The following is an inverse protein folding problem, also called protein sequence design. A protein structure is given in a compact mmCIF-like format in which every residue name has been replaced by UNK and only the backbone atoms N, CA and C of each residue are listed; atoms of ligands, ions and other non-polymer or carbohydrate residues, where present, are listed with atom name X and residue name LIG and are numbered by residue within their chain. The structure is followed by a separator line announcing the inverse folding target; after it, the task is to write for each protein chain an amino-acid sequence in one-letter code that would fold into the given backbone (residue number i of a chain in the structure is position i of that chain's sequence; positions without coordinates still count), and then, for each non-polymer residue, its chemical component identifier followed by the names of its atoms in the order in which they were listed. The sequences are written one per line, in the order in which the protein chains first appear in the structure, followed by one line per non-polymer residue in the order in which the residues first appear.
data_IF_546212217805
#
_entry.id   IF_546212217805
#
_cell.length_a   1.000
_cell.length_b   1.000
_cell.length_c   1.000
_cell.angle_alpha   90.00
_cell.angle_beta   90.00
_cell.angle_gamma   90.00
#
_symmetry.space_group_name_H-M   'P 1'
#
loop_
_entity.id
_entity.type
_entity.pdbx_description
1 polymer ?
#
# COMPACT_ATOMS: atom_id res chain seq x y z
N UNK A 1 94.01 -11.56 8.98
CA UNK A 1 92.76 -12.37 9.00
C UNK A 1 92.75 -12.84 7.41
N UNK A 2 92.79 -14.50 7.96
CA UNK A 2 92.88 -15.18 7.06
C UNK A 2 91.69 -15.37 6.01
N UNK A 3 91.85 -15.56 4.70
CA UNK A 3 91.11 -15.56 3.48
C UNK A 3 89.85 -16.49 3.53
N UNK A 4 90.14 -17.66 4.79
CA UNK A 4 89.14 -18.60 4.78
C UNK A 4 88.08 -18.37 6.00
N UNK A 5 88.44 -17.17 6.70
CA UNK A 5 87.52 -16.73 7.14
C UNK A 5 86.72 -15.49 6.60
N UNK A 6 87.08 -15.16 6.04
CA UNK A 6 86.05 -14.02 5.21
C UNK A 6 85.24 -14.57 4.24
N UNK A 7 85.68 -16.06 3.65
CA UNK A 7 84.59 -17.33 3.07
C UNK A 7 83.63 -17.81 3.45
N UNK A 8 84.09 -17.88 4.73
CA UNK A 8 82.90 -19.01 5.59
C UNK A 8 82.01 -17.44 6.14
N UNK A 9 82.48 -16.69 6.63
CA UNK A 9 81.07 -15.53 6.99
C UNK A 9 80.14 -14.64 6.13
N UNK A 10 80.88 -15.28 4.46
CA UNK A 10 80.22 -14.95 3.05
C UNK A 10 79.51 -15.85 2.82
N UNK A 11 79.53 -16.88 3.11
CA UNK A 11 78.38 -18.17 2.99
C UNK A 11 77.29 -17.93 3.98
N UNK A 12 77.86 -17.79 5.59
CA UNK A 12 76.95 -17.80 6.50
C UNK A 12 75.94 -16.33 6.45
N UNK A 13 76.20 -15.55 5.95
CA UNK A 13 75.56 -14.05 5.75
C UNK A 13 74.33 -15.12 4.43
N UNK A 14 74.60 -15.74 2.94
CA UNK A 14 73.75 -15.77 2.40
C UNK A 14 73.06 -17.05 2.54
N UNK A 15 73.25 -17.95 3.51
CA UNK A 15 72.11 -18.61 3.75
C UNK A 15 71.51 -18.44 4.68
N UNK A 16 71.62 -17.47 5.47
CA UNK A 16 70.72 -16.17 6.81
C UNK A 16 69.68 -15.65 5.88
N UNK A 17 70.36 -14.71 4.84
CA UNK A 17 69.45 -14.12 3.90
C UNK A 17 68.49 -14.87 2.86
N UNK A 18 69.04 -16.16 2.87
CA UNK A 18 68.11 -17.09 1.95
C UNK A 18 67.17 -18.01 2.82
N UNK A 19 67.23 -18.11 3.75
CA UNK A 19 66.19 -18.62 5.01
C UNK A 19 65.25 -17.57 5.59
N UNK A 20 65.76 -16.51 5.16
CA UNK A 20 64.76 -15.34 6.07
C UNK A 20 64.37 -15.20 4.48
N UNK A 21 64.50 -15.28 3.47
CA UNK A 21 63.22 -15.19 2.00
C UNK A 21 62.42 -16.56 2.07
N UNK A 22 62.62 -17.60 2.58
CA UNK A 22 62.17 -19.05 3.04
C UNK A 22 61.26 -19.05 3.81
N UNK A 23 61.27 -18.41 4.98
CA UNK A 23 60.54 -18.45 6.31
C UNK A 23 59.48 -17.06 5.96
N UNK A 24 59.56 -16.14 5.13
CA UNK A 24 58.25 -15.43 5.30
C UNK A 24 57.39 -15.68 5.01
N UNK A 25 56.10 -16.12 6.10
CA UNK A 25 54.65 -17.35 5.89
C UNK A 25 54.29 -16.35 4.47
N UNK A 26 53.69 -17.02 4.00
CA UNK A 26 53.21 -16.92 2.37
C UNK A 26 52.04 -15.49 2.76
N UNK A 27 52.32 -14.60 1.90
CA UNK A 27 51.11 -14.13 1.15
C UNK A 27 49.84 -14.05 1.62
N UNK A 28 49.46 -12.88 3.00
CA UNK A 28 48.35 -12.46 3.15
C UNK A 28 47.02 -12.93 1.59
N UNK A 29 46.51 -13.41 1.78
CA UNK A 29 45.59 -13.53 0.55
C UNK A 29 44.68 -12.42 0.16
N UNK A 30 44.60 -12.25 -1.46
CA UNK A 30 43.85 -10.71 -1.78
C UNK A 30 42.87 -10.49 -0.70
N UNK A 31 43.00 -10.19 0.28
CA UNK A 31 41.49 -9.67 0.57
C UNK A 31 42.22 -7.89 1.13
N UNK A 32 42.12 -7.19 0.38
CA UNK A 32 41.96 -5.90 0.70
C UNK A 32 42.58 -4.91 -0.97
N UNK A 33 42.44 -5.70 -1.97
CA UNK A 33 41.61 -4.95 -3.06
C UNK A 33 40.75 -4.11 -2.60
N UNK A 34 41.06 -2.51 -1.99
CA UNK A 34 39.39 -1.73 -2.45
C UNK A 34 38.64 -1.55 -3.19
N UNK A 35 37.72 -2.78 -3.60
CA UNK A 35 36.73 -2.21 -4.29
C UNK A 35 35.68 -0.90 -3.71
N UNK A 36 36.62 0.00 -4.39
CA UNK A 36 35.23 1.19 -4.20
C UNK A 36 33.85 0.95 -5.05
N UNK A 37 32.76 1.13 -4.12
CA UNK A 37 31.37 1.14 -4.86
C UNK A 37 31.42 0.97 -6.39
N UNK A 38 30.92 -0.12 -6.94
CA UNK A 38 30.21 0.04 -8.19
C UNK A 38 28.44 -0.02 -8.59
N UNK A 39 28.87 0.18 -9.53
CA UNK A 39 27.58 0.60 -9.78
C UNK A 39 26.91 -1.02 -10.39
N UNK A 40 26.05 -1.67 -9.56
CA UNK A 40 25.11 -2.70 -10.01
C UNK A 40 24.82 -2.97 -11.41
N UNK A 41 24.24 -2.06 -12.07
CA UNK A 41 24.09 -1.79 -13.72
C UNK A 41 25.18 -0.67 -14.46
N UNK A 42 26.18 -0.97 -15.06
CA UNK A 42 26.89 -0.02 -15.68
C UNK A 42 25.80 0.72 -16.86
N UNK A 43 26.11 2.12 -16.99
CA UNK A 43 25.05 2.56 -18.41
C UNK A 43 23.88 1.99 -18.41
N UNK A 44 23.09 1.77 -17.51
CA UNK A 44 21.63 1.36 -17.86
C UNK A 44 21.03 2.97 -17.66
N UNK A 45 21.17 3.68 -17.14
CA UNK A 45 20.62 4.89 -17.42
C UNK A 45 20.44 5.35 -18.99
N UNK A 46 21.62 5.54 -19.81
CA UNK A 46 20.75 5.86 -20.99
C UNK A 46 20.46 4.42 -21.94
N UNK A 47 20.12 3.50 -21.29
CA UNK A 47 19.34 2.42 -21.98
C UNK A 47 18.03 1.93 -21.44
N UNK A 48 17.60 3.15 -20.15
CA UNK A 48 16.51 2.81 -19.86
C UNK A 48 15.42 3.27 -20.72
N UNK A 49 15.90 4.07 -21.47
CA UNK A 49 14.75 4.61 -22.70
C UNK A 49 14.07 3.87 -23.16
N UNK A 50 14.45 2.86 -23.48
CA UNK A 50 14.17 1.83 -24.24
C UNK A 50 13.02 0.56 -23.48
N UNK A 51 13.22 1.16 -21.95
CA UNK A 51 12.65 -0.06 -21.20
C UNK A 51 10.88 -0.14 -21.17
N UNK A 52 10.43 -1.17 -21.55
CA UNK A 52 9.13 -1.39 -22.13
C UNK A 52 8.03 -2.38 -20.82
N UNK A 53 9.24 -3.11 -20.44
CA UNK A 53 8.34 -4.10 -18.99
C UNK A 53 9.02 -4.20 -17.64
N UNK A 54 8.62 -4.32 -16.99
CA UNK A 54 8.95 -4.61 -16.01
C UNK A 54 8.12 -5.26 -14.74
N UNK A 55 9.04 -6.63 -14.59
CA UNK A 55 8.72 -7.78 -14.30
C UNK A 55 9.40 -7.85 -12.62
N UNK A 56 8.41 -8.20 -11.80
CA UNK A 56 9.07 -8.92 -10.44
C UNK A 56 8.25 -10.21 -10.21
N UNK A 57 8.90 -10.74 -9.40
CA UNK A 57 8.49 -12.53 -9.36
C UNK A 57 9.02 -12.62 -8.06
N UNK A 58 7.70 -12.92 -6.79
CA UNK A 58 8.11 -13.18 -5.24
C UNK A 58 7.32 -14.64 -5.56
N UNK A 59 7.51 -15.57 -4.38
CA UNK A 59 6.94 -16.60 -4.22
C UNK A 59 5.59 -16.51 -4.40
N UNK A 60 4.91 -15.67 -3.44
CA UNK A 60 3.31 -16.03 -3.68
C UNK A 60 2.87 -14.16 -4.70
N UNK A 61 3.82 -13.63 -5.37
CA UNK A 61 3.28 -12.55 -6.13
C UNK A 61 3.61 -12.73 -7.27
N UNK A 62 3.30 -12.15 -8.30
CA UNK A 62 4.19 -11.53 -9.50
C UNK A 62 3.62 -10.15 -9.67
N UNK A 63 4.35 -9.25 -10.27
CA UNK A 63 3.78 -7.82 -10.83
C UNK A 63 4.42 -7.83 -12.27
N UNK A 64 3.48 -7.67 -13.35
CA UNK A 64 3.75 -6.79 -14.83
C UNK A 64 3.33 -5.71 -14.98
N UNK A 65 4.22 -4.66 -15.33
CA UNK A 65 3.77 -3.82 -15.61
C UNK A 65 4.78 -3.54 -17.10
N UNK A 66 4.04 -2.76 -18.03
CA UNK A 66 4.16 -2.75 -19.30
C UNK A 66 4.00 -1.33 -20.24
N UNK A 67 4.72 -0.61 -20.73
CA UNK A 67 4.40 0.51 -21.24
C UNK A 67 4.01 0.52 -22.71
N UNK A 68 3.00 0.67 -23.36
CA UNK A 68 2.98 0.72 -24.81
C UNK A 68 3.57 2.14 -25.70
N UNK A 69 3.85 1.75 -26.73
CA UNK A 69 4.77 2.86 -27.33
C UNK A 69 4.61 4.45 -27.26
N UNK A 70 3.19 4.83 -27.08
CA UNK A 70 2.46 6.15 -26.78
C UNK A 70 1.73 5.70 -25.70
N UNK A 71 2.15 5.49 -24.82
CA UNK A 71 1.33 5.12 -23.65
C UNK A 71 1.95 5.20 -22.37
N UNK A 72 1.14 5.13 -21.13
CA UNK A 72 1.74 5.34 -19.86
C UNK A 72 1.97 3.88 -19.12
N UNK A 73 2.87 3.30 -18.17
CA UNK A 73 3.00 2.27 -18.14
C UNK A 73 1.74 1.80 -17.08
N UNK A 74 1.14 0.51 -17.38
CA UNK A 74 -0.41 0.02 -16.65
C UNK A 74 0.44 -1.31 -16.46
N UNK A 75 -0.92 -1.82 -15.72
CA UNK A 75 -1.30 -3.56 -15.43
C UNK A 75 -1.50 -4.26 -16.88
N UNK A 76 -0.96 -4.85 -17.48
CA UNK A 76 -1.37 -5.67 -18.54
C UNK A 76 -3.11 -6.90 -17.91
N UNK A 77 -2.52 -7.43 -16.68
CA UNK A 77 -3.75 -8.18 -16.31
C UNK A 77 -5.35 -7.34 -16.09
N UNK A 78 -4.81 -5.56 -16.17
CA UNK A 78 -6.10 -5.10 -15.74
C UNK A 78 -6.31 -4.17 -16.84
N UNK A 79 -6.16 -4.82 -18.38
CA UNK A 79 -6.50 -4.01 -19.76
C UNK A 79 -5.54 -2.72 -19.52
N UNK A 80 -3.88 -2.90 -18.67
CA UNK A 80 -3.55 -1.71 -18.89
C UNK A 80 -3.85 -0.50 -18.18
N UNK A 81 -4.63 -0.52 -17.20
CA UNK A 81 -4.85 0.42 -15.97
C UNK A 81 -3.69 1.13 -15.83
N UNK A 82 -3.61 2.30 -15.98
CA UNK A 82 -2.22 3.16 -15.64
C UNK A 82 -1.91 2.57 -13.82
N UNK A 83 -0.86 2.58 -13.78
CA UNK A 83 -0.33 2.79 -12.34
C UNK A 83 0.36 3.95 -12.16
N UNK A 84 0.84 4.47 -10.48
CA UNK A 84 1.38 5.60 -10.24
C UNK A 84 2.88 6.05 -10.95
N UNK A 85 3.00 7.17 -12.06
CA UNK A 85 4.20 7.11 -12.50
C UNK A 85 5.53 7.69 -11.62
N UNK A 86 5.01 8.00 -10.42
CA UNK A 86 6.47 7.91 -9.54
C UNK A 86 7.03 7.12 -8.48
N UNK A 87 6.36 6.14 -8.87
CA UNK A 87 6.45 4.82 -8.28
C UNK A 87 7.52 4.19 -9.32
N UNK A 88 7.12 4.18 -10.47
CA UNK A 88 8.24 3.72 -11.75
C UNK A 88 9.40 4.70 -11.80
N UNK A 89 9.26 5.54 -11.85
CA UNK A 89 10.44 6.94 -12.07
C UNK A 89 11.39 6.57 -10.49
N UNK A 90 10.66 6.31 -9.52
CA UNK A 90 11.84 5.90 -8.58
C UNK A 90 12.26 4.60 -8.48
N UNK A 91 11.63 3.27 -8.89
CA UNK A 91 12.11 1.95 -8.88
C UNK A 91 13.39 1.96 -9.96
N UNK A 92 13.03 2.78 -11.57
CA UNK A 92 13.97 3.06 -12.27
C UNK A 92 15.37 3.66 -11.95
N UNK A 93 14.88 4.91 -11.22
CA UNK A 93 15.99 5.81 -11.23
C UNK A 93 17.16 5.23 -9.72
N UNK A 94 16.36 4.07 -9.02
CA UNK A 94 17.33 4.23 -7.76
C UNK A 94 17.67 2.74 -8.57
N UNK A 95 17.65 2.03 -9.47
CA UNK A 95 18.46 1.01 -10.19
C UNK A 95 19.78 1.05 -10.97
N UNK A 96 19.10 2.38 -11.36
CA UNK A 96 21.04 3.33 -12.19
C UNK A 96 21.66 3.73 -11.01
N UNK A 97 21.28 4.00 -9.62
CA UNK A 97 22.72 4.71 -8.61
C UNK A 97 22.56 3.87 -8.05
N UNK A 98 22.15 2.39 -7.46
CA UNK A 98 22.34 1.36 -7.27
C UNK A 98 23.89 0.41 -6.95
N UNK A 99 24.59 0.79 -5.86
CA UNK A 99 25.87 0.45 -6.08
C UNK A 99 26.45 -1.04 -5.11
N UNK A 100 27.05 -1.62 -5.66
CA UNK A 100 27.68 -2.95 -5.06
C UNK A 100 28.95 -2.41 -4.34
N UNK A 101 28.55 -3.41 -3.02
CA UNK A 101 29.93 -2.56 -1.70
C UNK A 101 30.68 -3.53 -1.50
N UNK A 102 30.34 -4.58 -0.71
CA UNK A 102 30.50 -5.54 -0.12
C UNK A 102 30.03 -7.19 -1.19
N UNK A 103 31.28 -7.52 -1.54
CA UNK A 103 30.91 -9.27 -1.67
C UNK A 103 30.87 -9.95 -0.40
N UNK A 104 29.18 -10.64 -0.06
CA UNK A 104 28.66 -11.21 0.94
C UNK A 104 29.10 -12.78 0.92
N UNK A 105 29.16 -13.34 0.39
CA UNK A 105 29.21 -15.18 0.22
C UNK A 105 29.04 -15.93 -1.47
N UNK A 106 29.46 -16.60 -1.68
CA UNK A 106 29.38 -17.32 -2.72
C UNK A 106 29.07 -19.22 -2.65
N UNK A 107 28.70 -19.42 -1.04
CA UNK A 107 28.48 -20.05 -0.88
C UNK A 107 26.71 -20.30 -0.93
N UNK A 108 25.73 -21.41 -1.75
CA UNK A 108 24.65 -21.74 -2.23
C UNK A 108 23.77 -21.85 -0.98
N UNK A 109 23.97 -22.70 -0.07
CA UNK A 109 23.45 -22.86 1.52
C UNK A 109 23.37 -21.88 2.03
N UNK A 110 24.19 -20.47 1.95
CA UNK A 110 24.06 -19.25 2.77
C UNK A 110 22.79 -18.38 2.14
N UNK A 111 22.50 -18.64 0.64
CA UNK A 111 21.68 -17.70 0.27
C UNK A 111 20.28 -17.49 0.67
N UNK A 112 19.49 -18.48 1.05
CA UNK A 112 18.05 -18.48 1.90
C UNK A 112 18.26 -17.55 2.70
N UNK A 113 19.05 -17.81 3.92
CA UNK A 113 18.98 -16.98 5.12
C UNK A 113 19.32 -15.39 4.47
N UNK A 114 19.86 -15.14 3.74
CA UNK A 114 19.99 -13.76 2.86
C UNK A 114 18.39 -13.24 2.08
N UNK A 115 17.71 -14.46 2.35
CA UNK A 115 16.62 -14.04 1.20
C UNK A 115 17.18 -14.08 -0.30
N UNK A 116 17.95 -14.62 -0.84
CA UNK A 116 18.60 -14.62 -2.48
C UNK A 116 18.72 -16.58 -2.26
N UNK A 117 18.02 -16.86 -2.02
CA UNK A 117 17.30 -18.39 -2.76
C UNK A 117 16.69 -17.85 -3.70
N UNK A 118 16.26 -19.31 -4.64
CA UNK A 118 15.41 -19.16 -6.24
C UNK A 118 13.86 -18.63 -5.71
N UNK A 119 13.41 -17.31 -6.48
CA UNK A 119 11.91 -16.88 -6.13
C UNK A 119 10.98 -17.65 -6.07
N UNK A 120 10.68 -18.99 -6.83
CA UNK A 120 10.17 -19.83 -7.14
C UNK A 120 10.06 -21.06 -5.46
N UNK A 121 10.94 -20.88 -5.16
CA UNK A 121 11.12 -21.97 -4.00
C UNK A 121 9.71 -21.35 -3.18
N UNK A 122 8.92 -22.68 -2.62
CA UNK A 122 8.56 -22.53 -1.22
C UNK A 122 8.73 -21.61 -0.61
N UNK A 123 8.57 -20.88 0.38
CA UNK A 123 9.10 -20.03 1.35
C UNK A 123 9.64 -18.89 1.32
N UNK A 124 10.34 -19.15 0.17
CA UNK A 124 11.58 -18.14 -0.16
C UNK A 124 11.18 -16.35 -0.08
N UNK A 125 11.82 -15.81 0.49
CA UNK A 125 11.45 -13.92 0.62
C UNK A 125 12.38 -13.68 -0.48
N UNK A 126 13.28 -14.05 -1.59
CA UNK A 126 13.97 -13.61 -2.48
C UNK A 126 12.55 -12.76 -3.66
N UNK A 127 12.82 -11.72 -4.26
CA UNK A 127 12.03 -11.26 -5.34
C UNK A 127 13.36 -11.42 -6.53
N UNK A 128 12.78 -11.65 -7.83
CA UNK A 128 13.48 -11.49 -9.09
C UNK A 128 12.93 -10.59 -9.87
N UNK A 129 13.27 -9.38 -9.77
CA UNK A 129 13.31 -7.97 -10.60
C UNK A 129 14.17 -8.20 -11.75
N UNK A 130 13.17 -7.72 -13.22
CA UNK A 130 13.28 -7.56 -14.37
C UNK A 130 13.04 -6.67 -15.09
N UNK A 131 13.89 -5.67 -15.79
CA UNK A 131 14.01 -4.97 -16.44
C UNK A 131 14.06 -5.24 -18.52
N UNK A 132 13.00 -5.15 -19.41
CA UNK A 132 13.14 -5.30 -20.91
C UNK A 132 12.48 -4.66 -21.69
N UNK A 133 13.46 -4.65 -22.47
CA UNK A 133 12.69 -3.59 -23.72
C UNK A 133 11.73 -4.16 -24.61
N UNK A 134 11.17 -3.97 -25.38
CA UNK A 134 10.40 -4.19 -25.83
C UNK A 134 10.17 -5.51 -26.97
N UNK A 135 11.38 -5.18 -27.35
CA UNK A 135 11.77 -7.14 -27.51
C UNK A 135 12.12 -8.19 -26.39
N UNK A 136 11.91 -7.89 -25.42
CA UNK A 136 11.59 -8.69 -24.37
C UNK A 136 13.19 -9.43 -23.93
N UNK A 137 14.57 -8.33 -24.52
CA UNK A 137 15.76 -8.53 -24.07
C UNK A 137 15.65 -7.13 -22.66
N UNK A 138 16.33 -8.20 -21.79
CA UNK A 138 16.91 -7.60 -20.49
C UNK A 138 18.11 -6.62 -20.60
N UNK A 139 17.60 -5.59 -20.35
CA UNK A 139 18.37 -4.36 -19.53
C UNK A 139 18.71 -4.00 -18.26
N UNK A 140 18.22 -4.52 -17.06
CA UNK A 140 18.71 -5.04 -16.19
C UNK A 140 18.00 -6.14 -15.52
N UNK A 141 18.62 -6.95 -14.66
CA UNK A 141 17.93 -8.28 -14.00
C UNK A 141 18.82 -8.38 -12.44
N UNK A 142 17.99 -8.65 -11.40
CA UNK A 142 18.13 -8.21 -10.07
C UNK A 142 18.08 -9.42 -9.32
N UNK A 143 18.20 -10.75 -8.27
CA UNK A 143 17.47 -11.13 -7.51
C UNK A 143 17.77 -9.93 -6.42
N UNK A 144 16.70 -9.71 -5.53
CA UNK A 144 16.66 -8.47 -4.35
C UNK A 144 16.17 -9.82 -3.12
N UNK A 145 16.97 -9.30 -2.41
CA UNK A 145 16.67 -10.46 -1.11
C UNK A 145 16.23 -8.89 0.17
N UNK A 146 16.99 -10.08 1.37
CA UNK A 146 16.41 -9.32 2.93
C UNK A 146 17.19 -7.98 3.07
N UNK A 147 16.31 -6.65 3.21
CA UNK A 147 16.99 -5.56 3.96
C UNK A 147 17.96 -5.75 4.94
N UNK A 148 19.49 -5.06 5.15
CA UNK A 148 19.98 -5.13 5.75
C UNK A 148 19.52 -4.35 7.04
N UNK A 149 19.47 -4.45 8.15
CA UNK A 149 18.99 -3.66 9.67
C UNK A 149 19.91 -2.77 9.57
N UNK A 150 19.76 -1.51 9.81
CA UNK A 150 20.45 -0.18 10.36
C UNK A 150 20.94 -0.89 11.85
N UNK A 151 22.15 -0.24 11.93
CA UNK A 151 22.52 -0.48 13.37
C UNK A 151 21.89 0.54 14.18
N UNK A 152 21.57 0.26 15.53
CA UNK A 152 21.19 1.16 16.81
C UNK A 152 22.05 2.20 17.07
N UNK A 153 21.49 3.45 17.28
CA UNK A 153 22.42 4.47 17.50
C UNK A 153 22.24 5.63 16.59
N UNK A 154 22.98 6.75 17.11
CA UNK A 154 22.91 8.10 16.50
C UNK A 154 23.72 8.24 14.90
N UNK A 155 24.83 7.36 15.25
CA UNK A 155 25.70 6.94 13.64
C UNK A 155 24.80 6.53 12.85
N UNK A 156 23.45 5.99 13.01
CA UNK A 156 23.12 4.74 12.00
C UNK A 156 21.99 5.75 11.05
N UNK A 157 21.65 7.00 11.50
CA UNK A 157 21.12 8.06 10.72
C UNK A 157 21.38 8.45 9.75
N UNK A 158 22.78 8.02 9.47
CA UNK A 158 23.35 9.16 8.44
C UNK A 158 24.12 7.44 7.48
N UNK A 159 23.79 6.56 7.79
CA UNK A 159 24.43 5.43 6.80
C UNK A 159 23.06 5.36 5.72
N UNK A 160 23.72 4.95 4.27
CA UNK A 160 22.79 4.64 3.89
C UNK A 160 22.11 3.29 3.78
N UNK A 161 20.73 3.07 3.13
CA UNK A 161 19.95 1.83 3.20
C UNK A 161 20.66 1.09 2.13
N UNK A 162 20.68 -0.53 2.64
CA UNK A 162 21.28 -1.00 2.14
C UNK A 162 20.52 -2.56 2.12
N UNK A 163 20.69 -3.44 1.20
CA UNK A 163 20.33 -4.98 0.87
C UNK A 163 20.64 -6.25 0.02
N UNK A 164 20.55 -6.94 0.65
CA UNK A 164 21.22 -7.95 -0.11
C UNK A 164 20.87 -8.33 -1.46
N UNK A 165 21.70 -8.82 -2.73
CA UNK A 165 21.64 -8.65 -3.99
C UNK A 165 22.48 -9.79 -4.55
N UNK A 166 21.92 -10.62 -5.71
CA UNK A 166 22.65 -11.33 -6.59
C UNK A 166 22.42 -11.34 -8.22
N UNK A 167 23.04 -11.77 -8.75
CA UNK A 167 22.69 -11.65 -10.60
C UNK A 167 21.93 -13.25 -10.63
N UNK A 168 21.09 -13.30 -11.23
CA UNK A 168 20.46 -14.66 -11.96
C UNK A 168 21.44 -15.35 -12.09
N UNK A 169 21.38 -16.69 -12.05
CA UNK A 169 22.62 -17.74 -12.08
C UNK A 169 23.89 -17.66 -11.63
N UNK A 170 24.65 -16.69 -10.79
CA UNK A 170 25.03 -16.28 -10.36
C UNK A 170 24.87 -17.06 -8.95
N UNK A 171 26.03 -17.37 -8.05
CA UNK A 171 25.62 -17.65 -6.38
C UNK A 171 26.44 -16.57 -5.68
N UNK A 172 27.35 -15.76 -6.17
CA UNK A 172 27.93 -14.50 -5.64
C UNK A 172 26.64 -13.66 -4.79
N UNK A 173 26.20 -13.65 -3.52
CA UNK A 173 25.56 -12.58 -2.93
C UNK A 173 26.71 -11.25 -2.95
N UNK A 174 26.15 -9.95 -2.56
CA UNK A 174 26.68 -8.35 -2.29
C UNK A 174 25.78 -8.00 -1.55
N UNK A 175 26.34 -7.43 -1.34
CA UNK A 175 25.60 -6.10 -0.06
C UNK A 175 25.35 -5.00 -1.16
N UNK A 176 24.08 -4.13 -1.45
CA UNK A 176 24.27 -2.80 -2.21
C UNK A 176 23.45 -1.76 -1.39
N UNK A 177 24.24 -0.71 -1.33
CA UNK A 177 23.39 0.44 -1.20
C UNK A 177 22.92 1.10 -1.66
N UNK A 178 21.73 1.71 -1.43
CA UNK A 178 20.53 2.01 -1.96
C UNK A 178 19.29 1.64 -1.52
N UNK A 179 17.92 2.06 -2.08
CA UNK A 179 16.82 1.75 -1.86
C UNK A 179 15.98 1.17 -3.04
N UNK A 180 15.35 0.11 -2.93
CA UNK A 180 14.70 -0.11 -4.14
C UNK A 180 13.33 -0.32 -3.71
N UNK A 181 12.25 0.44 -3.75
CA UNK A 181 10.74 0.46 -3.69
C UNK A 181 9.97 -0.19 -4.06
N UNK A 182 10.85 -1.95 -4.52
CA UNK A 182 9.73 -2.84 -5.11
C UNK A 182 8.58 -3.30 -4.11
N UNK A 183 7.42 -3.41 -4.58
CA UNK A 183 6.54 -4.41 -3.93
C UNK A 183 5.75 -5.29 -5.21
N UNK A 184 5.99 -6.37 -5.13
CA UNK A 184 5.37 -7.80 -6.59
C UNK A 184 3.90 -7.56 -5.88
N UNK A 185 2.78 -7.31 -4.82
CA UNK A 185 1.66 -6.77 -5.30
C UNK A 185 1.24 -6.02 -6.30
N UNK A 186 0.59 -6.09 -7.65
CA UNK A 186 0.07 -4.94 -8.26
C UNK A 186 -0.68 -4.27 -7.90
N UNK A 187 -1.46 -4.13 -6.22
CA UNK A 187 -2.31 -3.20 -6.19
C UNK A 187 -1.42 -1.88 -5.25
N UNK A 188 -0.32 -2.23 -4.60
CA UNK A 188 0.82 -1.34 -4.51
C UNK A 188 0.78 -0.32 -5.38
N UNK A 189 0.54 -0.70 -6.87
CA UNK A 189 1.22 0.52 -8.14
C UNK A 189 -0.15 1.15 -8.57
N UNK A 190 -1.04 0.75 -8.04
CA UNK A 190 -2.25 1.80 -8.49
C UNK A 190 -3.26 3.15 -7.50
N UNK A 191 -2.83 3.71 -8.27
CA UNK A 191 -3.81 4.90 -7.52
C UNK A 191 -5.61 4.64 -7.27
N UNK A 192 -5.63 4.20 -6.59
CA UNK A 192 -7.28 3.63 -5.98
C UNK A 192 -7.83 4.64 -5.62
N UNK A 193 -7.54 5.80 -5.46
CA UNK A 193 -8.52 7.02 -4.80
C UNK A 193 -9.53 7.03 -6.19
N UNK A 194 -10.45 7.25 -6.80
CA UNK A 194 -11.43 7.78 -7.76
C UNK A 194 -11.75 9.05 -7.64
N UNK A 195 -12.33 9.37 -6.57
CA UNK A 195 -12.80 10.63 -6.21
C UNK A 195 -13.02 10.91 -4.65
N UNK A 196 -12.81 12.51 -4.55
CA UNK A 196 -12.57 12.94 -2.78
C UNK A 196 -13.49 14.30 -2.95
N UNK A 197 -14.82 14.31 -3.67
CA UNK A 197 -15.88 15.27 -3.46
C UNK A 197 -16.41 15.70 -2.42
N UNK A 198 -16.23 16.37 -1.61
CA UNK A 198 -17.03 16.71 0.16
C UNK A 198 -18.69 17.02 -0.04
N UNK A 199 -19.07 16.40 0.63
CA UNK A 199 -20.71 16.44 0.50
C UNK A 199 -21.06 17.24 0.68
N UNK A 200 -20.94 18.51 1.27
CA UNK A 200 -21.38 19.66 1.36
C UNK A 200 -21.74 20.43 -0.18
N UNK A 201 -20.81 20.09 -0.99
CA UNK A 201 -21.33 20.29 -2.62
C UNK A 201 -21.99 19.84 -3.35
N UNK A 202 -22.69 18.59 -2.81
CA UNK A 202 -24.40 18.13 -3.53
C UNK A 202 -25.01 19.18 -3.27
N UNK A 203 -25.62 19.49 -4.31
CA UNK A 203 -27.05 20.25 -4.20
C UNK A 203 -28.42 19.42 -4.86
N UNK A 204 -28.27 18.49 -5.89
CA UNK A 204 -29.38 17.49 -6.54
C UNK A 204 -28.91 16.08 -6.51
N UNK A 205 -29.52 15.43 -6.21
CA UNK A 205 -29.27 13.98 -6.99
C UNK A 205 -30.97 13.40 -7.95
N UNK A 206 -30.39 12.81 -8.92
CA UNK A 206 -31.22 12.14 -9.80
C UNK A 206 -30.83 11.10 -9.91
N UNK A 207 -31.89 9.73 -9.33
CA UNK A 207 -31.90 8.56 -9.22
C UNK A 207 -32.35 8.16 -10.18
N UNK A 208 -31.97 7.49 -10.86
CA UNK A 208 -33.12 6.11 -11.82
C UNK A 208 -32.96 4.39 -11.51
N UNK A 209 -33.30 3.87 -10.75
CA UNK A 209 -33.08 2.74 -10.78
C UNK A 209 -33.85 1.64 -11.98
N UNK A 210 -33.69 1.09 -12.17
CA UNK A 210 -34.13 -0.07 -13.22
C UNK A 210 -35.37 -0.53 -12.42
N UNK A 211 -36.69 -0.51 -13.34
CA UNK A 211 -38.19 -1.23 -12.43
C UNK A 211 -38.86 0.35 -11.56
N UNK A 212 -38.19 1.19 -11.26
CA UNK A 212 -38.76 1.83 -9.69
C UNK A 212 -38.98 3.21 -10.44
N UNK A 213 -39.61 3.87 -9.81
CA UNK A 213 -39.42 5.30 -10.15
C UNK A 213 -38.58 6.20 -9.82
N UNK A 214 -38.59 7.33 -10.23
CA UNK A 214 -37.39 8.48 -10.30
C UNK A 214 -37.49 9.40 -9.25
N UNK A 215 -36.72 9.15 -8.22
CA UNK A 215 -36.08 9.69 -7.14
C UNK A 215 -35.41 10.90 -7.04
N UNK A 216 -35.64 12.15 -6.54
CA UNK A 216 -35.12 13.44 -6.74
C UNK A 216 -34.84 13.96 -4.90
N UNK A 217 -33.40 13.95 -4.47
CA UNK A 217 -32.99 14.15 -3.58
C UNK A 217 -32.42 15.51 -4.00
N UNK A 218 -33.04 16.64 -3.08
CA UNK A 218 -32.25 18.39 -3.32
C UNK A 218 -32.18 18.53 -1.90
N UNK A 219 -30.92 19.37 -1.61
CA UNK A 219 -30.20 20.71 -0.79
C UNK A 219 -31.37 22.30 -1.50
N UNK A 220 -32.31 21.89 -0.46
CA UNK A 220 -32.83 23.12 -0.72
C UNK A 220 -32.53 24.75 0.73
N UNK A 221 -32.29 25.86 -0.32
CA UNK A 221 -31.57 26.91 0.66
C UNK A 221 -30.04 26.72 0.78
N UNK A 222 -29.83 27.39 1.79
CA UNK A 222 -28.23 27.90 1.88
C UNK A 222 -27.17 26.54 1.61
N UNK A 223 -25.45 26.80 2.00
CA UNK A 223 -25.55 25.35 1.77
C UNK A 223 -25.28 24.59 3.00
N UNK A 224 -25.32 24.67 3.94
CA UNK A 224 -25.54 23.69 5.73
C UNK A 224 -26.83 23.44 5.24
N UNK A 225 -28.22 23.50 4.28
CA UNK A 225 -29.43 23.01 4.25
C UNK A 225 -29.16 21.23 4.64
N UNK A 226 -30.12 21.37 5.28
CA UNK A 226 -30.29 19.64 4.72
C UNK A 226 -30.46 18.76 3.61
N UNK A 227 -30.33 17.71 2.98
CA UNK A 227 -30.44 16.87 2.15
C UNK A 227 -32.18 16.37 2.44
N UNK A 228 -33.05 16.65 0.84
CA UNK A 228 -34.73 16.29 1.65
C UNK A 228 -34.57 15.46 -0.01
N UNK A 229 -36.11 14.27 0.00
CA UNK A 229 -36.50 14.23 -1.30
C UNK A 229 -37.58 14.79 -1.33
N UNK A 230 -37.46 15.33 -2.77
CA UNK A 230 -38.06 16.07 -3.15
C UNK A 230 -39.41 15.39 -4.69
N UNK A 231 -38.75 14.58 -4.66
CA UNK A 231 -39.97 13.33 -5.45
C UNK A 231 -39.40 11.98 -5.57
N UNK A 232 -40.90 11.45 -5.08
CA UNK A 232 -41.84 11.84 -5.10
C UNK A 232 -42.62 12.78 -3.96
N UNK A 233 -43.32 13.64 -4.27
CA UNK A 233 -43.79 14.21 -3.31
C UNK A 233 -44.13 14.45 -1.71
N UNK A 234 -44.86 13.36 -1.91
CA UNK A 234 -45.51 12.26 -0.62
C UNK A 234 -44.76 11.30 -0.23
N UNK A 235 -43.40 11.80 -0.65
CA UNK A 235 -42.55 10.96 0.31
C UNK A 235 -42.32 10.63 1.88
N UNK A 236 -42.37 9.67 2.23
CA UNK A 236 -42.13 9.15 4.21
C UNK A 236 -41.40 10.14 4.81
N UNK A 237 -41.36 9.96 5.83
CA UNK A 237 -40.23 10.42 6.64
C UNK A 237 -38.80 9.85 6.31
N UNK A 238 -37.82 10.90 6.09
CA UNK A 238 -36.74 10.47 5.66
C UNK A 238 -35.78 10.61 6.99
N UNK A 239 -34.78 9.54 6.86
CA UNK A 239 -33.48 8.89 7.83
C UNK A 239 -32.59 10.29 7.02
N UNK A 240 -32.15 11.21 8.21
CA UNK A 240 -31.08 11.67 7.54
C UNK A 240 -29.56 11.01 7.23
N UNK A 241 -29.47 10.31 8.32
CA UNK A 241 -28.31 9.11 8.16
C UNK A 241 -28.28 8.86 6.61
N UNK A 242 -29.47 8.09 6.50
CA UNK A 242 -29.18 7.77 4.62
C UNK A 242 -28.97 9.11 3.80
N UNK A 243 -29.66 9.45 3.97
CA UNK A 243 -29.31 11.30 3.23
C UNK A 243 -28.37 11.51 3.22
N UNK A 244 -27.32 11.85 4.19
CA UNK A 244 -26.10 11.76 3.97
C UNK A 244 -25.21 11.06 3.70
N UNK A 245 -25.40 9.42 3.62
CA UNK A 245 -24.49 8.59 2.95
C UNK A 245 -24.80 8.37 1.22
N UNK A 246 -25.95 9.49 0.78
CA UNK A 246 -25.83 9.71 -0.78
C UNK A 246 -24.92 11.14 -0.65
N UNK A 247 -25.08 11.94 0.10
CA UNK A 247 -24.73 13.00 0.04
C UNK A 247 -22.56 12.37 0.05
N UNK A 248 -22.33 11.73 0.59
CA UNK A 248 -20.81 11.06 0.84
C UNK A 248 -20.82 10.42 -0.02
N UNK A 249 -21.32 9.99 -1.39
CA UNK A 249 -21.09 8.95 -2.47
C UNK A 249 -20.17 9.19 -2.96
N UNK A 250 -19.89 10.21 -3.52
CA UNK A 250 -18.13 10.83 -4.19
C UNK A 250 -17.02 10.68 -2.97
N UNK A 251 -17.37 11.31 -1.38
CA UNK A 251 -16.18 11.19 -0.56
C UNK A 251 -15.15 9.90 -0.63
N UNK A 252 -14.20 10.07 -0.24
CA UNK A 252 -13.08 8.98 0.02
C UNK A 252 -13.40 7.82 -0.78
N UNK A 253 -13.78 8.24 -1.88
CA UNK A 253 -14.27 6.93 -3.06
C UNK A 253 -13.01 6.26 -3.28
N UNK A 254 -12.98 4.41 -3.47
CA UNK A 254 -11.79 4.27 -3.72
C UNK A 254 -12.34 2.41 -4.49
N UNK A 255 -11.38 1.67 -5.13
CA UNK A 255 -11.75 0.94 -5.71
C UNK A 255 -11.18 -0.54 -5.53
N UNK A 256 -11.63 -1.44 -5.23
CA UNK A 256 -10.98 -2.82 -5.69
C UNK A 256 -10.84 -3.30 -6.02
N UNK A 257 -11.45 -3.15 -7.32
CA UNK A 257 -10.85 -4.12 -8.78
C UNK A 257 -11.22 -2.74 -9.87
N UNK A 258 -10.91 -3.38 -11.36
CA UNK A 258 -11.28 -2.03 -12.49
C UNK A 258 -10.93 -2.56 -13.57
N UNK A 259 -11.94 -2.43 -14.86
CA UNK A 259 -11.83 -2.98 -15.87
C UNK A 259 -12.66 -1.76 -16.83
N UNK A 260 -12.19 -1.90 -17.87
CA UNK A 260 -12.83 -1.68 -19.20
C UNK A 260 -14.57 -1.73 -18.97
N UNK A 261 -15.06 -0.42 -19.32
CA UNK A 261 -16.34 0.06 -18.99
C UNK A 261 -17.40 -0.78 -20.36
N UNK A 262 -16.48 -0.91 -21.37
CA UNK A 262 -17.19 -1.57 -22.89
C UNK A 262 -17.42 -3.02 -22.53
N UNK A 263 -16.86 -3.57 -21.69
CA UNK A 263 -17.51 -4.58 -20.59
C UNK A 263 -18.83 -5.11 -20.29
N UNK A 264 -19.34 -3.48 -19.62
CA UNK A 264 -21.29 -3.74 -19.90
C UNK A 264 -22.02 -3.98 -20.92
N UNK A 265 -21.52 -4.02 -21.68
CA UNK A 265 -21.91 -3.81 -23.09
C UNK A 265 -21.79 -5.11 -23.49
N UNK A 266 -21.02 -5.95 -23.04
CA UNK A 266 -21.13 -7.23 -23.16
C UNK A 266 -22.12 -8.49 -22.24
N UNK A 267 -22.52 -7.68 -21.18
CA UNK A 267 -22.97 -8.35 -19.92
C UNK A 267 -21.99 -8.55 -18.67
N UNK A 268 -21.04 -8.26 -19.33
CA UNK A 268 -20.24 -9.08 -18.17
C UNK A 268 -19.88 -8.35 -16.89
N UNK A 269 -20.62 -7.23 -16.76
CA UNK A 269 -20.71 -6.76 -15.08
C UNK A 269 -22.01 -7.03 -14.33
N UNK A 270 -22.81 -7.89 -15.14
CA UNK A 270 -24.20 -8.31 -14.24
C UNK A 270 -25.18 -7.29 -14.89
N UNK A 271 -25.92 -7.88 -14.00
CA UNK A 271 -27.53 -6.69 -13.97
C UNK A 271 -26.87 -5.25 -13.66
N UNK A 272 -28.17 -4.39 -14.47
CA UNK A 272 -27.98 -2.67 -14.70
C UNK A 272 -28.80 -2.22 -13.49
N UNK A 273 -28.64 -1.79 -12.25
CA UNK A 273 -29.14 -1.20 -11.47
C UNK A 273 -29.90 -0.28 -11.60
N UNK A 274 -29.04 0.57 -12.26
CA UNK A 274 -29.72 2.08 -12.78
C UNK A 274 -28.58 3.23 -13.20
N UNK A 275 -29.05 4.50 -12.80
CA UNK A 275 -28.05 5.91 -13.56
C UNK A 275 -28.40 6.23 -12.76
N UNK A 276 -27.76 7.14 -11.52
CA UNK A 276 -27.40 8.90 -10.72
C UNK A 276 -26.76 9.78 -11.43
N UNK A 277 -27.74 11.09 -11.45
CA UNK A 277 -27.00 12.18 -11.64
C UNK A 277 -26.76 13.38 -10.26
N UNK A 278 -25.58 13.32 -9.92
CA UNK A 278 -25.15 13.96 -8.92
C UNK A 278 -24.65 15.22 -9.59
N UNK A 279 -25.97 16.06 -9.31
CA UNK A 279 -24.82 17.72 -9.39
C UNK A 279 -24.57 18.85 -8.04
N UNK A 280 -23.32 18.98 -7.96
CA UNK A 280 -22.18 19.68 -7.06
C UNK A 280 -22.36 21.60 -7.34
N UNK A 281 -22.10 22.32 -6.70
CA UNK A 281 -21.50 23.20 -6.73
C UNK A 281 -20.41 23.44 -7.60
N UNK A 282 -19.81 24.70 -8.09
CA UNK A 282 -19.38 25.08 -8.91
C UNK A 282 -19.14 23.97 -10.42
N UNK A 283 -20.51 24.48 -10.69
CA UNK A 283 -20.33 23.72 -12.07
C UNK A 283 -20.17 22.33 -12.66
N UNK A 284 -20.53 21.66 -11.54
CA UNK A 284 -20.03 20.15 -11.63
C UNK A 284 -21.43 19.19 -11.79
N UNK A 285 -21.23 18.09 -12.44
CA UNK A 285 -22.59 17.04 -12.47
C UNK A 285 -21.35 15.73 -12.58
N UNK A 286 -21.54 14.72 -11.79
CA UNK A 286 -21.01 13.35 -12.55
C UNK A 286 -22.36 12.34 -12.14
N UNK A 287 -22.52 11.59 -13.13
CA UNK A 287 -22.93 10.90 -13.46
C UNK A 287 -22.56 9.49 -13.46
N UNK A 288 -23.04 8.49 -12.50
CA UNK A 288 -22.40 6.99 -11.78
C UNK A 288 -23.91 6.58 -12.77
N UNK A 289 -22.71 5.08 -13.02
CA UNK A 289 -24.04 4.28 -13.37
C UNK A 289 -23.46 2.62 -12.92
N UNK A 290 -24.28 2.15 -12.59
CA UNK A 290 -24.11 0.92 -11.72
C UNK A 290 -24.74 -0.42 -12.45
N UNK A 291 -23.49 -1.32 -12.16
CA UNK A 291 -24.24 -2.64 -12.32
C UNK A 291 -24.16 -3.17 -11.02
N UNK A 292 -24.45 -4.24 -11.04
CA UNK A 292 -24.47 -5.67 -10.19
C UNK A 292 -23.75 -6.74 -10.69
N UNK A 293 -23.33 -7.39 -10.52
CA UNK A 293 -22.58 -8.92 -10.83
C UNK A 293 -22.14 -9.59 -9.44
N UNK A 294 -23.52 -10.73 -8.90
CA UNK A 294 -23.74 -11.51 -7.44
C UNK A 294 -23.25 -10.54 -6.61
N UNK A 295 -22.28 -10.14 -5.98
CA UNK A 295 -22.32 -9.17 -4.23
C UNK A 295 -21.05 -8.47 -5.08
N UNK A 296 -20.76 -8.04 -5.98
CA UNK A 296 -19.86 -6.37 -6.84
C UNK A 296 -20.70 -5.93 -7.23
N UNK A 297 -20.34 -4.75 -6.77
CA UNK A 297 -20.89 -3.30 -6.96
C UNK A 297 -19.84 -2.76 -8.08
N UNK A 298 -20.34 -2.52 -9.57
CA UNK A 298 -19.46 -1.99 -10.52
C UNK A 298 -20.59 -0.57 -10.69
N UNK A 299 -19.22 0.24 -10.91
CA UNK A 299 -19.96 1.34 -11.02
C UNK A 299 -18.81 2.61 -12.18
N UNK A 300 -19.76 3.24 -13.19
CA UNK A 300 -18.50 3.49 -14.21
C UNK A 300 -19.21 5.39 -13.98
N UNK A 301 -18.25 6.04 -13.60
CA UNK A 301 -18.49 7.71 -13.66
C UNK A 301 -18.14 8.57 -15.10
N UNK A 302 -18.75 9.58 -14.95
CA UNK A 302 -18.52 10.65 -16.13
C UNK A 302 -18.53 11.99 -15.42
N UNK A 303 -17.76 12.95 -15.61
CA UNK A 303 -17.93 14.43 -15.20
C UNK A 303 -18.93 15.15 -16.28
N UNK A 304 -19.67 15.80 -15.82
CA UNK A 304 -19.77 17.44 -16.71
C UNK A 304 -19.05 18.50 -16.34
N UNK A 305 -18.97 19.72 -16.42
CA UNK A 305 -18.57 20.62 -16.07
C UNK A 305 -17.33 21.65 -16.27
N UNK A 306 -16.46 21.99 -15.88
CA UNK A 306 -15.46 22.57 -16.15
C UNK A 306 -13.76 22.06 -15.96
N UNK A 307 -12.84 22.56 -15.63
CA UNK A 307 -11.57 21.96 -15.53
C UNK A 307 -11.78 21.42 -14.88
N UNK A 308 -12.34 21.01 -13.32
CA UNK A 308 -12.52 19.65 -12.36
C UNK A 308 -12.79 18.63 -13.15
N UNK A 309 -14.23 18.78 -13.76
CA UNK A 309 -15.02 17.44 -14.66
C UNK A 309 -14.07 17.18 -15.32
N UNK A 310 -12.93 17.76 -16.34
CA UNK A 310 -12.26 17.23 -17.42
C UNK A 310 -11.04 16.50 -16.73
N UNK A 311 -10.13 16.79 -15.20
CA UNK A 311 -9.57 15.85 -14.72
C UNK A 311 -10.00 14.70 -14.47
N UNK A 312 -10.94 14.69 -13.68
CA UNK A 312 -12.00 13.90 -13.35
C UNK A 312 -12.14 12.21 -14.65
N UNK A 313 -12.83 13.01 -15.37
CA UNK A 313 -12.96 12.26 -16.75
C UNK A 313 -11.42 12.01 -17.29
N UNK A 314 -10.24 11.95 -17.08
CA UNK A 314 -9.09 12.25 -17.84
C UNK A 314 -9.05 10.65 -16.79
N UNK A 315 -9.46 10.21 -15.83
CA UNK A 315 -9.07 9.18 -15.18
C UNK A 315 -10.64 7.99 -15.08
N UNK A 316 -11.46 8.62 -15.35
CA UNK A 316 -12.40 8.00 -14.82
C UNK A 316 -12.93 7.31 -16.68
N UNK A 317 -12.81 7.72 -17.68
CA UNK A 317 -12.83 7.53 -19.01
C UNK A 317 -12.52 6.16 -19.26
N UNK A 318 -13.15 5.46 -19.63
CA UNK A 318 -13.53 3.86 -20.37
C UNK A 318 -13.32 2.98 -19.37
N UNK A 319 -13.45 2.96 -17.65
CA UNK A 319 -13.30 2.27 -16.53
C UNK A 319 -14.64 2.38 -16.08
N UNK A 320 -14.75 1.23 -15.60
CA UNK A 320 -15.56 0.64 -14.75
C UNK A 320 -14.80 0.22 -13.27
N UNK A 321 -15.15 0.64 -12.42
CA UNK A 321 -14.48 0.38 -10.62
C UNK A 321 -15.50 -0.75 -9.56
N UNK A 322 -15.07 -1.50 -9.32
CA UNK A 322 -15.45 -2.42 -8.34
C UNK A 322 -15.55 -1.55 -7.36
N UNK A 323 -16.30 -0.89 -6.64
CA UNK A 323 -16.56 -0.65 -5.14
C UNK A 323 -16.83 -1.40 -3.95
N UNK A 324 -16.82 -1.31 -3.04
CA UNK A 324 -17.40 -2.24 -1.75
C UNK A 324 -18.94 -1.78 -1.48
N UNK A 325 -19.45 -3.24 -1.46
CA UNK A 325 -21.34 -3.21 -1.27
C UNK A 325 -21.71 -2.01 -0.92
N UNK A 326 -20.89 -1.63 0.31
CA UNK A 326 -21.89 -0.66 1.51
C UNK A 326 -22.26 0.48 0.31
N UNK A 327 -21.34 1.03 -0.59
CA UNK A 327 -21.49 1.90 -1.42
C UNK A 327 -22.45 1.65 -2.47
N UNK A 328 -23.45 0.61 -2.55
CA UNK A 328 -24.33 0.70 -3.24
C UNK A 328 -25.45 1.75 -2.92
N UNK A 329 -26.28 1.62 -1.56
CA UNK A 329 -27.05 2.72 -1.11
C UNK A 329 -26.91 3.87 -1.64
N UNK A 330 -25.26 4.29 -1.43
CA UNK A 330 -25.02 5.83 -1.75
C UNK A 330 -25.10 6.23 -3.22
N UNK A 331 -25.40 5.33 -3.85
CA UNK A 331 -25.40 5.62 -5.82
C UNK A 331 -26.70 5.49 -5.71
N UNK A 332 -26.97 4.56 -5.73
CA UNK A 332 -28.99 3.96 -6.31
C UNK A 332 -29.97 3.51 -5.05
N UNK A 333 -30.01 4.61 -3.99
CA UNK A 333 -30.88 4.46 -3.22
C UNK A 333 -32.16 3.71 -3.43
N UNK A 334 -32.77 2.97 -2.90
CA UNK A 334 -34.54 3.04 -3.27
C UNK A 334 -35.00 4.35 -1.94
N UNK A 335 -36.40 4.37 -2.65
CA UNK A 335 -37.41 5.24 -1.22
C UNK A 335 -37.27 4.74 0.33
N UNK A 336 -37.02 3.24 -0.25
CA UNK A 336 -37.67 2.29 1.25
C UNK A 336 -36.67 2.34 1.97
N UNK A 337 -34.97 2.62 1.28
CA UNK A 337 -33.91 3.07 2.22
C UNK A 337 -33.68 3.95 2.57
N UNK A 338 -34.07 5.41 2.24
CA UNK A 338 -33.96 6.88 2.61
C UNK A 338 -35.10 6.56 3.89
N UNK A 339 -35.84 5.75 4.10
CA UNK A 339 -37.02 5.44 5.17
C UNK A 339 -36.66 5.91 6.75
N UNK A 340 -37.09 7.03 7.28
CA UNK A 340 -36.85 6.92 8.79
C UNK A 340 -37.17 5.43 9.27
N UNK A 341 -36.18 4.75 10.31
CA UNK A 341 -37.03 3.37 10.66
C UNK A 341 -38.23 3.42 11.61
N UNK A 342 -38.82 2.59 11.37
CA UNK A 342 -40.32 2.84 12.44
C UNK A 342 -39.31 2.08 13.51
N UNK A 343 -39.75 3.11 14.88
CA UNK A 343 -38.99 2.69 16.28
C UNK A 343 -40.16 1.22 16.47
N UNK A 344 -39.46 0.30 16.85
CA UNK A 344 -40.43 -0.69 16.96
C UNK A 344 -41.16 0.15 18.73
N UNK A 345 -42.44 -0.07 18.40
CA UNK A 345 -43.37 0.70 19.68
C UNK A 345 -42.53 0.07 21.09
N UNK A 346 -41.93 1.05 21.56
CA UNK A 346 -41.24 0.94 22.98
C UNK A 346 -42.39 0.18 24.09
N UNK A 347 -42.09 -0.81 24.61
CA UNK A 347 -42.70 -1.28 25.06
C UNK A 347 -43.48 -1.48 26.36
N UNK A 348 -45.17 -0.82 26.42
CA UNK A 348 -45.78 0.04 27.46
C UNK A 348 -45.05 -0.45 28.62
N UNK A 349 -44.67 0.96 28.84
CA UNK A 349 -43.82 1.16 30.32
C UNK A 349 -45.34 0.82 31.41
N UNK A 350 -45.20 -0.78 32.02
CA UNK A 350 -46.02 -1.07 33.07
C UNK A 350 -45.74 0.31 34.50
N UNK A 351 -46.49 0.86 34.57
CA UNK A 351 -47.45 1.08 35.59
C UNK A 351 -48.24 0.53 35.88
N UNK A 352 -47.57 -0.22 37.12
CA UNK A 352 -48.58 -0.57 38.38
C UNK A 352 -48.08 -0.97 39.59
N UNK A 353 -47.97 -0.05 40.39
CA UNK A 353 -47.68 -0.56 41.87
C UNK A 353 -48.93 -1.40 42.16
N UNK A 354 -48.35 -2.39 42.66
CA UNK A 354 -49.19 -3.27 43.70
C UNK A 354 -48.04 -4.85 43.74
N UNK A 355 -47.88 -4.60 45.24
CA UNK A 355 -46.58 -5.64 45.86
C UNK A 355 -47.49 -6.88 46.38
N UNK A 356 -47.38 -8.70 46.72
CA UNK A 356 -46.91 -8.66 47.55
C UNK A 356 -45.86 -9.61 47.85
N UNK A 357 -45.48 -9.79 48.78
CA UNK A 357 -44.78 -10.66 49.86
C UNK A 357 -44.05 -11.53 49.44
N UNK A 358 -42.37 -11.56 50.06
CA UNK A 358 -41.57 -12.45 50.09
C UNK A 358 -41.79 -13.71 50.71
N UNK A 359 -41.19 -15.00 50.47
CA UNK A 359 -40.61 -16.20 51.14
C UNK A 359 -39.84 -16.39 51.48
N UNK A 360 -39.22 -16.52 52.62
CA UNK A 360 -37.87 -16.75 53.27
C UNK A 360 -37.05 -17.91 52.33
N UNK A 361 -35.41 -17.94 53.06
CA UNK A 361 -34.51 -18.73 52.29
C UNK A 361 -35.01 -19.89 52.99
N UNK A 362 -33.98 -21.33 52.69
CA UNK A 362 -33.42 -21.50 53.79
C UNK A 362 -31.75 -21.96 53.59
N UNK A 363 -30.97 -21.98 54.42
CA UNK A 363 -29.99 -22.59 55.21
C UNK A 363 -28.77 -23.29 54.15
N UNK A 364 -27.69 -23.11 54.68
CA UNK A 364 -26.07 -23.23 54.42
C UNK A 364 -26.21 -24.39 54.92
N UNK A 365 -25.04 -25.46 54.36
CA UNK A 365 -24.47 -26.28 55.03
C UNK A 365 -23.04 -25.93 55.58
N UNK A 366 -21.94 -26.49 56.68
CA UNK A 366 -21.16 -25.51 57.42
C UNK A 366 -19.69 -26.35 57.45
N UNK A 367 -18.60 -25.25 57.86
CA UNK A 367 -17.31 -25.32 58.26
C UNK A 367 -15.98 -26.18 58.10
N UNK A 368 -14.81 -25.50 57.64
CA UNK A 368 -14.35 -24.84 58.30
C UNK A 368 -12.18 -24.86 57.31
N UNK A 369 -11.26 -24.31 57.98
CA UNK A 369 -10.78 -22.80 58.44
C UNK A 369 -9.48 -22.26 57.54
N UNK A 370 -8.98 -21.18 57.98
CA UNK A 370 -8.46 -20.46 56.95
C UNK A 370 -6.59 -20.05 56.74
N UNK A 371 -6.73 -19.11 55.97
CA UNK A 371 -5.36 -18.43 55.88
C UNK A 371 -4.90 -18.68 54.46
N UNK A 372 -4.12 -17.58 54.22
CA UNK A 372 -3.81 -15.88 54.56
C UNK A 372 -3.84 -15.23 53.35
N UNK A 373 -3.78 -13.61 53.59
CA UNK A 373 -3.71 -12.36 53.03
C UNK A 373 -2.89 -12.58 52.03
N UNK A 374 -2.82 -12.29 50.71
CA UNK A 374 -1.78 -11.32 50.00
C UNK A 374 -2.33 -10.47 49.22
N UNK A 375 -1.90 -9.16 49.82
CA UNK A 375 -2.07 -7.48 49.75
C UNK A 375 -2.00 -7.21 47.89
N UNK A 376 -2.66 -7.02 47.12
CA UNK A 376 -2.83 -5.76 46.18
C UNK A 376 -2.06 -4.60 45.80
N UNK A 377 -1.05 -3.99 45.25
CA UNK A 377 -0.58 -2.86 45.65
C UNK A 377 -1.56 -1.52 44.68
N UNK A 378 -1.52 -0.56 45.51
CA UNK A 378 -1.98 0.81 44.93
C UNK A 378 -1.55 1.27 43.60
N UNK A 379 -2.03 2.11 42.83
CA UNK A 379 -1.84 2.34 42.01
C UNK A 379 -1.69 3.81 42.53
N UNK A 380 -0.91 4.85 42.15
CA UNK A 380 -0.42 5.77 42.43
C UNK A 380 -1.45 7.26 41.10
N UNK A 381 -1.59 7.95 41.70
CA UNK A 381 -2.36 9.28 41.22
C UNK A 381 -1.55 9.87 40.19
N UNK A 382 -1.80 10.40 38.90
CA UNK A 382 -1.33 11.79 38.16
C UNK A 382 -0.70 12.88 38.36
N UNK A 383 0.37 13.25 38.26
CA UNK A 383 1.25 13.80 38.69
C UNK A 383 0.76 15.64 37.50
N UNK A 384 0.84 16.64 37.97
CA UNK A 384 0.29 17.80 37.17
C UNK A 384 1.06 17.70 36.11
N UNK A 385 0.60 19.09 35.09
CA UNK A 385 1.11 19.46 34.04
C UNK A 385 2.13 20.55 34.10
N UNK A 386 3.18 20.66 33.15
CA UNK A 386 3.96 21.78 33.28
C UNK A 386 3.78 23.26 32.62
N UNK A 387 4.00 24.22 33.29
CA UNK A 387 3.81 25.62 32.86
C UNK A 387 4.74 25.67 32.08
N UNK A 388 3.88 27.05 30.79
CA UNK A 388 3.88 27.75 29.81
C UNK A 388 5.16 28.85 30.19
N UNK A 389 6.60 28.92 29.06
CA UNK A 389 7.41 30.16 29.41
C UNK A 389 6.87 31.21 29.16
N UNK A 390 6.89 32.43 29.43
CA UNK A 390 6.54 33.78 28.96
C UNK A 390 7.62 34.13 27.77
N UNK A 391 7.06 35.38 27.25
CA UNK A 391 7.79 35.95 25.84
C UNK A 391 8.62 36.84 26.38
N UNK A 392 9.53 36.76 25.08
CA UNK A 392 10.27 38.00 25.71
C UNK A 392 9.96 39.21 24.82
N UNK A 393 9.90 40.41 25.34
CA UNK A 393 9.64 41.83 25.07
C UNK A 393 10.70 41.99 23.65
N UNK A 394 10.10 42.73 22.70
CA UNK A 394 11.04 43.47 21.79
C UNK A 394 11.75 44.91 22.15
N UNK A 395 13.06 44.91 21.80
CA UNK A 395 13.02 46.51 21.54
C UNK A 395 12.72 47.00 19.97
#
# INVERSE_FOLDING_TARGET
MNRRHLLLLGGAAVATVGAALLLTPGTTPPGDASRAPRLAFPGLAERLARAARIEAKANAATLVLARPPDGAWGLPDKANYPVRPERVHELLAALTELRLVEPRTSDPAALARLGLDEPSEAGSTATLLRVLDAAGAPLAELVIGNRRPRPAGERAASLPDSLYVRRPGETQAWVAEGRLALDPDPQSWLDRDIAGIARDRLRRAVIRRQGQPELVITRSGEPDSKLAVTTPADAPPQDETALDEVARALEFLSFVEVRPVAEAEGGRLGEALGESRLEYTDNLAVTARAWRQDERLWVALAAEGDAEAARLNARWRGWAYQLGQWKEKAFVPTLDDLRRPTEPPAAPAAADGAAPAQPGAPARPPDTPPAPTQTAPRTPAPAPAPAQPAAPARP
#
